data_IF_446580250733
#
_entry.id   IF_446580250733
#
_cell.length_a   1.000
_cell.length_b   1.000
_cell.length_c   1.000
_cell.angle_alpha   90.00
_cell.angle_beta   90.00
_cell.angle_gamma   90.00
#
_symmetry.space_group_name_H-M   'P 1'
#
loop_
_entity.id
_entity.type
_entity.pdbx_description
1 polymer ?
#
# COMPACT_ATOMS: atom_id res chain seq x y z
N UNK A 1 -8.65 8.00 -10.51
CA UNK A 1 -7.84 8.45 -9.42
C UNK A 1 -8.25 9.60 -8.35
N UNK A 2 -8.92 9.08 -7.11
CA UNK A 2 -9.20 9.47 -5.69
C UNK A 2 -8.55 9.89 -4.68
N UNK A 3 -8.13 10.95 -4.14
CA UNK A 3 -7.71 11.10 -2.81
C UNK A 3 -8.71 11.49 -2.03
N UNK A 4 -8.58 11.02 -0.39
CA UNK A 4 -9.28 11.54 0.93
C UNK A 4 -8.96 12.88 1.15
N UNK A 5 -9.19 13.56 1.41
CA UNK A 5 -8.99 15.05 2.14
C UNK A 5 -9.36 14.94 3.83
N UNK A 6 -8.66 14.65 4.73
CA UNK A 6 -8.90 15.07 6.01
C UNK A 6 -8.35 15.99 6.80
N UNK A 7 -9.25 17.00 6.81
CA UNK A 7 -8.44 18.94 6.78
C UNK A 7 -9.96 18.98 8.29
N UNK A 8 -9.61 20.63 8.98
CA UNK A 8 -10.16 21.12 9.34
C UNK A 8 -10.90 21.54 8.90
N UNK A 9 -12.54 22.21 9.03
CA UNK A 9 -13.10 23.47 7.96
C UNK A 9 -12.49 24.92 7.84
N UNK A 10 -11.62 24.97 9.02
CA UNK A 10 -11.10 26.59 9.13
C UNK A 10 -9.74 26.49 7.85
N UNK A 11 -8.88 25.32 7.78
CA UNK A 11 -8.20 25.32 6.76
C UNK A 11 -8.65 25.38 5.30
N UNK A 12 -10.11 25.68 4.85
CA UNK A 12 -10.92 25.46 3.73
C UNK A 12 -10.17 26.31 2.18
N UNK A 13 -9.34 27.33 2.72
CA UNK A 13 -8.55 27.88 1.51
C UNK A 13 -7.66 26.79 1.04
N UNK A 14 -6.72 26.37 2.23
CA UNK A 14 -6.10 25.11 1.54
C UNK A 14 -6.90 24.29 1.12
N UNK A 15 -8.16 23.61 1.12
CA UNK A 15 -8.67 22.05 0.81
C UNK A 15 -8.53 22.75 -0.75
N UNK A 16 -8.81 24.17 -1.15
CA UNK A 16 -9.36 24.44 -2.11
C UNK A 16 -8.16 24.62 -2.91
N UNK A 17 -7.34 25.62 -2.83
CA UNK A 17 -6.00 25.02 -3.21
C UNK A 17 -5.48 23.78 -3.84
N UNK A 18 -5.43 23.14 -3.02
CA UNK A 18 -5.16 21.50 -2.71
C UNK A 18 -6.24 21.04 -4.07
N UNK A 19 -7.32 21.52 -3.95
CA UNK A 19 -8.56 20.68 -5.19
C UNK A 19 -8.03 21.14 -6.42
N UNK A 20 -7.47 22.50 -6.69
CA UNK A 20 -7.71 22.81 -7.92
C UNK A 20 -6.14 22.68 -8.69
N UNK A 21 -4.98 22.12 -7.35
CA UNK A 21 -3.67 21.60 -7.49
C UNK A 21 -3.72 19.92 -8.29
N UNK A 22 -4.70 19.58 -7.66
CA UNK A 22 -5.05 17.95 -7.70
C UNK A 22 -5.56 17.29 -9.31
N UNK A 23 -7.07 18.26 -9.61
CA UNK A 23 -7.59 18.47 -10.90
C UNK A 23 -6.68 18.79 -11.81
N UNK A 24 -5.88 19.80 -11.69
CA UNK A 24 -4.69 20.10 -12.93
C UNK A 24 -3.77 18.96 -13.29
N UNK A 25 -3.39 18.42 -12.50
CA UNK A 25 -2.63 16.93 -12.51
C UNK A 25 -3.53 15.62 -12.62
N UNK A 26 -4.87 15.69 -12.79
CA UNK A 26 -5.83 14.70 -13.22
C UNK A 26 -6.16 14.06 -12.22
N UNK A 27 -6.42 14.43 -10.71
CA UNK A 27 -6.14 13.39 -9.68
C UNK A 27 -7.52 14.15 -9.19
N UNK A 28 -8.50 13.60 -8.73
CA UNK A 28 -9.59 14.14 -8.01
C UNK A 28 -9.61 13.87 -6.30
N UNK A 29 -10.11 15.11 -6.02
CA UNK A 29 -10.01 15.47 -4.36
C UNK A 29 -11.76 14.62 -3.80
N UNK A 30 -11.76 13.97 -2.65
CA UNK A 30 -12.82 13.63 -1.97
C UNK A 30 -12.95 14.70 -0.89
N UNK A 31 -13.41 15.34 -0.61
CA UNK A 31 -13.64 16.18 1.31
C UNK A 31 -14.94 16.08 1.66
N UNK A 32 -15.33 16.04 2.40
CA UNK A 32 -16.41 16.56 3.19
C UNK A 32 -16.38 18.48 3.32
N UNK A 33 -17.46 18.69 2.47
CA UNK A 33 -18.22 20.01 2.25
C UNK A 33 -18.70 20.76 3.48
N UNK A 34 -18.59 20.30 4.87
CA UNK A 34 -19.74 20.47 6.03
C UNK A 34 -20.64 20.19 5.74
N UNK A 35 -21.88 19.57 4.51
CA UNK A 35 -22.82 19.12 4.76
C UNK A 35 -23.43 18.09 5.50
N UNK A 36 -22.97 18.19 7.25
CA UNK A 36 -23.53 17.70 8.40
C UNK A 36 -25.02 18.39 8.67
N UNK A 37 -26.14 17.52 7.81
CA UNK A 37 -27.25 17.27 8.37
C UNK A 37 -27.45 16.97 9.83
N UNK A 38 -27.63 16.93 10.53
CA UNK A 38 -28.24 16.27 11.78
C UNK A 38 -29.26 15.50 11.64
N UNK A 39 -28.65 14.02 12.02
CA UNK A 39 -29.51 12.97 11.63
C UNK A 39 -29.34 11.82 10.57
N UNK A 40 -28.36 12.46 9.69
CA UNK A 40 -27.91 11.20 8.50
C UNK A 40 -26.71 10.64 9.03
N UNK A 41 -26.72 9.76 7.94
CA UNK A 41 -25.35 8.64 8.65
C UNK A 41 -24.03 9.25 7.80
N UNK A 42 -23.89 10.26 7.87
CA UNK A 42 -23.12 11.08 7.70
C UNK A 42 -21.48 10.31 7.83
N UNK A 43 -21.38 9.34 8.81
CA UNK A 43 -20.44 8.62 8.70
C UNK A 43 -20.13 6.95 7.84
N UNK A 44 -21.20 6.82 7.55
CA UNK A 44 -21.44 5.86 6.32
C UNK A 44 -20.49 6.43 4.87
N UNK A 45 -20.55 8.16 4.87
CA UNK A 45 -20.55 8.71 3.59
C UNK A 45 -18.99 8.44 3.79
N UNK A 46 -18.27 8.96 4.92
CA UNK A 46 -17.15 9.58 5.09
C UNK A 46 -16.28 8.03 5.08
N UNK A 47 -16.56 6.76 5.82
CA UNK A 47 -16.02 5.72 5.80
C UNK A 47 -15.55 4.77 3.93
N UNK A 48 -17.10 5.58 3.57
CA UNK A 48 -17.08 4.83 2.29
C UNK A 48 -15.96 5.60 1.13
N UNK A 49 -16.23 7.29 1.34
CA UNK A 49 -14.82 8.06 0.84
C UNK A 49 -13.50 7.88 0.87
N UNK A 50 -13.20 7.37 2.28
CA UNK A 50 -12.36 6.96 2.53
C UNK A 50 -12.19 5.47 2.27
N UNK A 51 -12.50 4.68 1.91
CA UNK A 51 -12.32 3.23 1.45
C UNK A 51 -12.24 3.29 0.40
N UNK A 52 -13.27 4.36 -0.83
CA UNK A 52 -12.98 4.19 -2.03
C UNK A 52 -11.89 4.92 -2.80
N UNK A 53 -11.13 5.95 -1.42
CA UNK A 53 -10.06 6.16 -1.91
C UNK A 53 -8.60 5.65 -2.10
N UNK A 54 -7.80 5.82 -3.25
CA UNK A 54 -6.22 5.23 -2.85
C UNK A 54 -5.38 6.03 -1.63
N UNK A 55 -5.53 6.99 -1.09
CA UNK A 55 -4.76 7.25 -0.19
C UNK A 55 -5.73 8.53 0.60
N UNK A 56 -5.40 8.84 2.04
CA UNK A 56 -5.60 9.99 2.77
C UNK A 56 -4.89 10.77 2.64
N UNK A 57 -4.50 12.28 2.48
CA UNK A 57 -4.10 13.08 2.80
C UNK A 57 -4.60 14.13 4.22
N UNK A 58 -3.37 13.94 5.00
CA UNK A 58 -4.13 15.03 6.05
C UNK A 58 -3.35 16.32 6.21
N UNK A 59 -4.01 17.31 6.24
CA UNK A 59 -4.07 18.92 6.41
C UNK A 59 -3.48 18.97 7.61
N UNK A 60 -2.58 19.07 8.06
CA UNK A 60 -2.06 19.58 9.99
C UNK A 60 -1.79 20.65 10.06
N UNK A 61 -2.73 21.24 10.69
CA UNK A 61 -2.93 22.39 11.35
C UNK A 61 -3.15 22.48 12.77
N UNK A 62 -3.33 23.35 13.68
CA UNK A 62 -3.70 23.49 14.99
C UNK A 62 -5.11 22.73 15.28
N UNK A 63 -6.03 23.51 14.14
CA UNK A 63 -7.68 23.20 14.33
C UNK A 63 -7.61 21.96 13.74
N UNK A 64 -6.70 21.15 13.43
CA UNK A 64 -6.82 19.83 13.20
C UNK A 64 -6.21 18.84 13.64
N UNK A 65 -5.33 19.59 14.17
CA UNK A 65 -4.98 18.51 15.33
C UNK A 65 -5.73 18.26 17.04
N UNK A 66 -6.72 19.17 17.08
CA UNK A 66 -7.69 19.15 17.95
C UNK A 66 -8.81 18.50 17.70
N UNK A 67 -9.06 18.57 16.30
CA UNK A 67 -10.27 17.94 15.93
C UNK A 67 -10.31 16.22 15.99
N UNK A 68 -11.39 15.86 16.59
CA UNK A 68 -11.89 14.48 17.12
C UNK A 68 -12.04 13.87 15.89
N UNK A 69 -12.93 14.51 14.41
CA UNK A 69 -13.39 14.05 13.55
C UNK A 69 -12.26 14.05 12.32
N UNK A 70 -11.33 14.58 12.61
CA UNK A 70 -9.72 14.44 11.57
C UNK A 70 -9.35 13.53 12.22
N UNK A 71 -9.32 13.22 13.65
CA UNK A 71 -8.49 11.75 14.44
C UNK A 71 -9.28 10.51 13.67
N UNK A 72 -10.21 10.73 14.13
CA UNK A 72 -11.49 9.42 13.54
C UNK A 72 -10.87 9.50 12.11
N UNK A 73 -10.74 10.06 10.95
CA UNK A 73 -10.73 10.10 9.68
C UNK A 73 -9.55 9.15 9.24
N UNK A 74 -8.19 9.79 10.10
CA UNK A 74 -6.65 9.01 9.62
C UNK A 74 -6.45 7.77 10.41
N UNK A 75 -7.45 7.90 11.47
CA UNK A 75 -7.34 6.58 12.10
C UNK A 75 -7.67 5.56 11.63
N UNK A 76 -8.90 5.74 11.15
CA UNK A 76 -9.68 4.61 10.22
C UNK A 76 -9.45 4.18 8.71
N UNK A 77 -8.45 5.24 8.31
CA UNK A 77 -7.66 5.40 7.06
C UNK A 77 -6.38 4.19 7.27
N UNK A 78 -5.74 4.41 8.29
CA UNK A 78 -4.56 3.31 9.04
C UNK A 78 -5.16 1.86 9.50
N UNK A 79 -6.62 1.90 9.87
CA UNK A 79 -6.72 0.71 9.99
C UNK A 79 -7.41 -0.09 9.11
N UNK A 80 -8.08 0.45 7.72
CA UNK A 80 -8.08 0.50 6.90
C UNK A 80 -6.95 -0.04 5.61
N UNK A 81 -5.38 0.20 6.11
CA UNK A 81 -4.11 -0.10 5.34
C UNK A 81 -4.11 0.97 4.04
N UNK A 82 -5.03 2.12 4.27
CA UNK A 82 -4.77 3.13 3.42
C UNK A 82 -3.72 4.10 3.54
N UNK A 83 -2.73 4.43 2.83
CA UNK A 83 -1.15 5.10 2.64
C UNK A 83 -1.65 6.34 3.07
N UNK A 84 -1.35 7.12 4.10
CA UNK A 84 -1.43 8.53 4.63
C UNK A 84 -0.39 9.08 4.50
N UNK A 85 -0.76 10.45 3.80
CA UNK A 85 -0.06 11.80 3.57
C UNK A 85 0.03 12.62 4.11
N UNK A 86 0.96 13.47 5.18
CA UNK A 86 0.41 14.22 5.82
C UNK A 86 1.14 15.60 5.24
N UNK A 87 0.20 16.56 5.50
CA UNK A 87 0.52 17.88 4.73
C UNK A 87 -0.02 18.79 5.63
N UNK A 88 1.78 18.92 6.17
CA UNK A 88 1.91 20.22 7.84
C UNK A 88 1.58 21.72 6.51
N UNK A 89 0.65 22.42 7.31
CA UNK A 89 0.23 23.57 6.33
C UNK A 89 0.68 24.62 7.77
N UNK A 90 0.38 24.29 8.83
CA UNK A 90 0.95 25.53 9.76
C UNK A 90 1.84 24.59 11.12
N UNK A 91 2.42 25.80 11.97
CA UNK A 91 3.12 24.46 13.02
C UNK A 91 1.99 24.34 13.89
N UNK A 92 1.92 23.01 14.15
CA UNK A 92 1.32 22.37 15.09
C UNK A 92 1.95 21.01 16.14
N UNK A 93 1.12 20.47 17.31
CA UNK A 93 1.87 19.41 17.66
C UNK A 93 1.01 17.97 17.11
N UNK A 94 1.91 16.79 16.16
CA UNK A 94 1.22 15.78 15.82
C UNK A 94 0.98 14.85 16.58
N UNK A 95 0.01 14.27 16.14
CA UNK A 95 -0.85 12.61 17.04
C UNK A 95 1.18 11.70 17.03
N UNK A 96 1.45 11.40 17.35
CA UNK A 96 2.87 10.19 17.32
C UNK A 96 2.64 9.47 16.34
N UNK A 97 1.57 8.55 16.54
CA UNK A 97 1.56 7.74 15.24
C UNK A 97 1.78 8.73 13.46
N UNK A 98 1.12 9.80 13.69
CA UNK A 98 1.72 10.46 12.62
C UNK A 98 2.79 11.45 12.36
N UNK A 99 3.48 11.77 13.45
CA UNK A 99 4.94 12.47 13.42
C UNK A 99 5.91 10.76 13.16
N UNK A 100 5.27 9.25 13.73
CA UNK A 100 6.14 8.59 12.47
C UNK A 100 6.23 8.29 10.85
N UNK A 101 5.41 9.17 10.44
CA UNK A 101 5.06 9.44 8.58
C UNK A 101 6.14 10.51 8.56
N UNK A 102 6.61 10.54 7.27
CA UNK A 102 7.59 11.43 7.09
C UNK A 102 5.98 12.73 5.89
N UNK A 103 6.33 14.28 6.38
CA UNK A 103 5.18 14.95 5.95
C UNK A 103 5.99 15.42 4.64
N UNK A 104 5.08 16.63 3.90
CA UNK A 104 5.45 17.46 3.23
C UNK A 104 5.05 18.46 4.09
N UNK A 105 6.17 19.69 3.48
CA UNK A 105 5.81 21.22 4.23
C UNK A 105 5.21 22.05 3.36
N UNK A 106 4.02 22.46 3.93
CA UNK A 106 3.70 23.28 3.01
C UNK A 106 3.06 24.66 3.63
N UNK A 107 3.94 25.11 4.78
CA UNK A 107 4.22 26.05 5.66
C UNK A 107 5.14 27.32 5.39
N UNK A 108 5.84 27.43 3.82
CA UNK A 108 6.67 28.18 3.31
C UNK A 108 6.30 28.80 1.80
N UNK A 109 5.84 29.72 1.36
CA UNK A 109 5.03 30.00 0.11
C UNK A 109 5.88 29.97 -1.22
N UNK A 110 7.29 30.05 -1.04
CA UNK A 110 8.12 30.30 -1.77
C UNK A 110 8.39 28.99 -2.98
N UNK A 111 8.47 27.80 -2.48
CA UNK A 111 7.84 26.02 -3.57
C UNK A 111 7.56 25.22 -2.70
N UNK A 112 6.08 25.65 -2.32
CA UNK A 112 5.34 24.05 -1.82
C UNK A 112 5.44 22.87 -2.56
N UNK A 113 5.42 21.83 -2.43
CA UNK A 113 5.91 20.66 -2.75
C UNK A 113 4.34 19.83 -3.12
N UNK A 114 4.25 20.88 -3.99
CA UNK A 114 3.18 19.87 -5.56
C UNK A 114 3.17 19.02 -6.07
N UNK A 115 4.51 19.28 -6.73
CA UNK A 115 5.09 18.33 -7.33
C UNK A 115 5.55 17.10 -7.18
N UNK A 116 5.95 16.84 -5.77
CA UNK A 116 6.57 15.88 -4.61
C UNK A 116 4.57 14.81 -4.74
N UNK A 117 4.14 15.44 -3.74
CA UNK A 117 3.13 14.93 -3.27
C UNK A 117 2.40 14.35 -5.07
N UNK A 118 2.09 15.24 -6.04
CA UNK A 118 1.58 14.34 -7.28
C UNK A 118 2.23 13.12 -7.60
N UNK A 119 3.44 13.65 -7.39
CA UNK A 119 4.40 12.12 -7.70
C UNK A 119 4.30 10.99 -6.84
N UNK A 120 3.91 11.78 -5.83
CA UNK A 120 3.63 10.27 -4.34
C UNK A 120 2.48 9.89 -4.48
N UNK A 121 1.39 10.20 -5.06
CA UNK A 121 0.26 9.49 -5.14
C UNK A 121 -0.22 9.00 -6.48
N UNK A 122 0.76 9.51 -7.65
CA UNK A 122 0.92 8.87 -9.02
C UNK A 122 1.28 7.25 -8.51
N UNK A 123 2.84 7.11 -7.80
CA UNK A 123 3.17 5.99 -6.88
C UNK A 123 2.49 5.03 -6.42
N UNK A 124 1.14 5.30 -5.77
CA UNK A 124 0.62 4.44 -5.02
C UNK A 124 -0.12 4.27 -5.77
N UNK A 125 -1.30 5.27 -6.75
CA UNK A 125 -1.85 4.70 -7.55
C UNK A 125 -1.36 3.14 -8.87
N UNK A 126 0.19 3.14 -8.76
CA UNK A 126 0.81 2.37 -9.93
C UNK A 126 0.91 1.04 -8.66
N UNK A 127 1.19 1.42 -7.47
CA UNK A 127 1.27 0.35 -6.25
C UNK A 127 0.34 -0.71 -6.64
N UNK A 128 -0.99 0.33 -6.08
CA UNK A 128 -2.47 -0.36 -5.99
C UNK A 128 -2.98 -1.47 -7.09
N UNK A 129 -2.42 -0.56 -8.13
CA UNK A 129 -2.92 -1.50 -9.56
C UNK A 129 -1.89 -2.67 -9.73
N UNK A 130 -0.88 -2.82 -9.43
CA UNK A 130 0.20 -3.92 -9.72
C UNK A 130 -0.34 -4.72 -8.55
N UNK A 131 -0.78 -4.25 -6.91
CA UNK A 131 -1.26 -5.55 -6.21
C UNK A 131 -2.48 -6.01 -6.67
N UNK A 132 -3.48 -5.33 -7.29
CA UNK A 132 -5.00 -5.65 -7.39
C UNK A 132 -4.89 -6.98 -9.14
N UNK A 133 -3.64 -6.67 -9.71
CA UNK A 133 -2.83 -7.59 -10.26
C UNK A 133 -2.33 -8.90 -10.46
N UNK A 134 -1.85 -8.72 -9.27
CA UNK A 134 -0.91 -9.83 -8.81
C UNK A 134 -2.28 -10.12 -7.62
N UNK A 135 -3.08 -9.88 -6.99
CA UNK A 135 -4.10 -10.37 -6.36
C UNK A 135 -5.17 -11.56 -7.16
N UNK A 136 -5.13 -11.14 -8.53
CA UNK A 136 -6.33 -11.44 -9.72
C UNK A 136 -5.68 -12.69 -10.65
N UNK A 137 -4.19 -12.43 -10.21
CA UNK A 137 -3.32 -13.67 -10.81
C UNK A 137 -3.30 -14.45 -10.27
N UNK A 138 -3.10 -14.76 -8.65
CA UNK A 138 -3.13 -15.13 -7.16
C UNK A 138 -4.41 -15.93 -7.32
N UNK A 139 -5.67 -15.35 -7.42
CA UNK A 139 -6.75 -15.83 -7.57
C UNK A 139 -7.47 -16.64 -8.30
N UNK A 140 -6.35 -16.62 -9.56
CA UNK A 140 -6.59 -17.48 -10.77
C UNK A 140 -5.66 -18.93 -10.30
N UNK A 141 -4.64 -18.89 -9.73
CA UNK A 141 -3.60 -20.02 -9.45
C UNK A 141 -3.74 -20.87 -7.97
N UNK A 142 -4.58 -20.12 -7.45
CA UNK A 142 -4.73 -20.30 -5.98
C UNK A 142 -5.94 -22.09 -6.22
N UNK A 143 -6.32 -22.30 -7.61
CA UNK A 143 -6.98 -23.57 -8.13
C UNK A 143 -5.83 -24.49 -8.36
N UNK A 144 -4.77 -24.52 -8.11
CA UNK A 144 -3.95 -26.13 -7.93
C UNK A 144 -3.18 -26.27 -6.35
N UNK A 145 -3.71 -27.10 -5.65
CA UNK A 145 -3.97 -27.71 -4.59
C UNK A 145 -2.18 -27.88 -3.99
N UNK A 146 -1.59 -27.31 -3.47
CA UNK A 146 -0.79 -27.93 -2.58
C UNK A 146 -0.60 -27.67 -1.11
N UNK A 147 -1.50 -28.41 0.35
CA UNK A 147 -1.43 -28.18 1.66
C UNK A 147 -0.21 -28.02 2.13
N UNK A 148 0.91 -28.16 1.62
CA UNK A 148 2.85 -28.56 2.42
C UNK A 148 2.78 -26.68 2.57
N UNK A 149 2.95 -26.44 3.86
CA UNK A 149 3.86 -25.62 4.44
C UNK A 149 5.04 -24.99 3.74
N UNK A 150 5.84 -25.78 3.28
CA UNK A 150 7.26 -25.64 3.06
C UNK A 150 6.75 -25.09 1.31
N UNK A 151 6.31 -26.05 0.34
CA UNK A 151 5.77 -25.34 -0.89
C UNK A 151 5.03 -24.01 -1.09
N UNK A 152 4.21 -23.82 0.03
CA UNK A 152 3.79 -22.20 0.21
C UNK A 152 5.11 -21.42 0.32
N UNK A 153 5.64 -21.49 1.24
CA UNK A 153 6.96 -20.64 1.60
C UNK A 153 7.45 -20.44 0.52
N UNK A 154 7.99 -21.45 -0.35
CA UNK A 154 8.77 -21.32 -1.45
C UNK A 154 7.88 -20.77 -2.69
N UNK A 155 6.67 -20.80 -2.84
CA UNK A 155 6.56 -20.21 -4.10
C UNK A 155 5.81 -18.65 -3.36
N UNK A 156 5.65 -18.12 -2.14
CA UNK A 156 5.77 -16.72 -1.47
C UNK A 156 6.87 -16.09 -1.92
N UNK A 157 8.04 -16.92 -1.56
CA UNK A 157 9.27 -16.52 -1.15
C UNK A 157 9.60 -15.53 -2.89
N UNK A 158 9.35 -16.86 -3.61
CA UNK A 158 9.87 -16.35 -5.48
C UNK A 158 9.02 -15.39 -5.83
N UNK A 159 7.57 -15.40 -5.67
CA UNK A 159 6.63 -14.03 -5.64
C UNK A 159 6.91 -12.92 -5.16
N UNK A 160 7.27 -12.94 -3.66
CA UNK A 160 7.36 -11.43 -3.43
C UNK A 160 9.28 -10.70 -3.93
N UNK A 161 9.65 -11.59 -4.43
CA UNK A 161 10.74 -11.29 -4.81
C UNK A 161 10.94 -11.67 -6.37
N UNK A 162 9.71 -11.79 -7.21
CA UNK A 162 10.13 -11.71 -8.92
C UNK A 162 11.09 -12.53 -9.29
N UNK A 163 11.29 -14.04 -8.31
CA UNK A 163 12.20 -14.68 -8.65
C UNK A 163 10.88 -15.66 -9.38
N UNK A 164 11.94 -16.48 -10.92
CA UNK A 164 11.58 -17.90 -11.41
C UNK A 164 12.00 -18.61 -10.90
N UNK A 165 13.20 -18.67 -10.59
CA UNK A 165 14.03 -19.64 -10.12
C UNK A 165 14.66 -19.52 -9.02
N UNK A 166 15.27 -20.04 -7.74
CA UNK A 166 16.19 -20.37 -7.01
C UNK A 166 17.13 -21.64 -6.57
N UNK A 167 18.03 -21.32 -6.08
CA UNK A 167 19.48 -22.24 -5.76
C UNK A 167 18.70 -23.03 -4.50
N UNK A 168 19.27 -24.22 -4.05
CA UNK A 168 19.16 -24.49 -2.99
C UNK A 168 19.43 -23.90 -1.89
N UNK A 169 21.07 -23.72 -2.04
CA UNK A 169 21.60 -22.86 -0.77
C UNK A 169 20.75 -21.35 -0.28
N UNK A 170 19.97 -20.91 -1.38
CA UNK A 170 19.05 -19.78 -0.69
C UNK A 170 18.15 -19.96 -0.70
N UNK A 171 17.66 -21.57 -0.74
CA UNK A 171 16.39 -21.83 0.28
C UNK A 171 16.71 -21.98 1.08
N UNK A 172 17.57 -22.55 1.14
CA UNK A 172 18.17 -22.92 2.86
C UNK A 172 18.16 -21.86 4.03
N UNK A 173 19.23 -20.97 3.25
CA UNK A 173 19.29 -19.11 3.53
C UNK A 173 18.57 -18.64 4.33
N UNK A 174 17.56 -18.79 3.72
CA UNK A 174 15.90 -17.69 3.42
C UNK A 174 14.62 -18.34 3.72
N UNK A 175 14.30 -19.71 3.77
CA UNK A 175 13.34 -20.56 4.08
C UNK A 175 13.40 -21.26 5.24
N UNK A 176 14.14 -22.34 5.00
CA UNK A 176 14.76 -23.37 6.13
C UNK A 176 15.63 -24.08 5.98
N UNK A 177 16.82 -24.28 6.90
CA UNK A 177 18.59 -24.21 7.22
C UNK A 177 18.40 -25.44 7.08
N UNK A 178 17.61 -26.28 7.48
CA UNK A 178 17.52 -27.73 7.50
C UNK A 178 17.08 -28.38 6.24
N UNK A 179 17.08 -27.78 4.64
CA UNK A 179 16.26 -28.64 3.93
C UNK A 179 17.88 -29.47 3.60
N UNK A 180 17.91 -30.56 3.27
CA UNK A 180 18.17 -31.53 2.42
C UNK A 180 18.33 -31.26 1.21
N UNK A 181 19.24 -31.50 0.06
CA UNK A 181 19.11 -31.43 -1.48
C UNK A 181 18.30 -32.95 -1.84
N UNK A 182 17.88 -33.54 -1.37
CA UNK A 182 17.18 -34.74 -1.24
C UNK A 182 15.77 -34.55 -1.01
N UNK A 183 15.38 -33.27 0.19
CA UNK A 183 13.96 -33.36 0.61
C UNK A 183 14.15 -31.96 -0.55
N UNK A 184 14.39 -31.13 -1.19
CA UNK A 184 13.98 -29.88 -1.99
C UNK A 184 13.87 -31.37 -3.16
N UNK A 185 14.57 -32.17 -3.63
CA UNK A 185 14.11 -32.86 -5.26
C UNK A 185 13.11 -33.83 -4.85
N UNK A 186 12.82 -34.60 -3.38
CA UNK A 186 12.03 -34.95 -3.21
C UNK A 186 10.40 -34.01 -3.48
N UNK A 187 10.45 -32.91 -2.80
CA UNK A 187 9.80 -32.27 -3.31
C UNK A 187 9.31 -30.96 -4.34
N UNK A 188 10.10 -31.20 -5.09
CA UNK A 188 9.54 -30.68 -6.50
C UNK A 188 9.09 -32.15 -7.65
N UNK A 189 9.63 -33.12 -7.30
CA UNK A 189 8.88 -34.67 -7.67
C UNK A 189 7.55 -34.74 -7.27
N UNK A 190 7.31 -34.49 -5.88
CA UNK A 190 5.57 -34.26 -4.97
C UNK A 190 4.96 -33.28 -6.07
N UNK A 191 5.70 -32.45 -6.34
CA UNK A 191 4.94 -31.03 -6.83
C UNK A 191 5.42 -30.48 -8.47
N UNK A 192 5.30 -31.41 -9.09
CA UNK A 192 6.18 -31.67 -10.34
C UNK A 192 4.92 -30.64 -11.13
N UNK A 193 3.53 -30.39 -10.75
CA UNK A 193 2.75 -29.23 -11.75
C UNK A 193 2.75 -28.02 -11.53
N UNK A 194 4.04 -27.90 -9.73
CA UNK A 194 4.29 -26.31 -9.66
C UNK A 194 5.53 -26.09 -9.55
N UNK A 195 6.58 -27.40 -8.94
CA UNK A 195 7.95 -26.83 -9.60
C UNK A 195 8.25 -27.69 -10.75
N UNK A 196 9.96 -27.52 -11.06
CA UNK A 196 11.05 -28.22 -11.44
C UNK A 196 12.41 -28.32 -11.39
N UNK A 197 13.17 -29.42 -11.58
CA UNK A 197 14.42 -28.72 -11.39
C UNK A 197 14.97 -27.80 -12.26
N UNK A 198 15.69 -27.07 -11.93
CA UNK A 198 16.74 -25.91 -12.68
C UNK A 198 17.94 -26.00 -12.36
N UNK A 199 18.78 -25.90 -13.10
CA UNK A 199 20.55 -24.95 -13.05
C UNK A 199 21.16 -23.76 -13.28
N UNK A 200 21.17 -23.37 -12.31
CA UNK A 200 21.92 -21.86 -11.92
C UNK A 200 23.40 -21.86 -12.65
N UNK A 201 23.66 -20.81 -12.76
CA UNK A 201 25.33 -20.40 -13.57
C UNK A 201 25.83 -21.05 -12.24
N UNK A 202 26.95 -21.89 -12.79
CA UNK A 202 28.06 -22.52 -12.47
C UNK A 202 27.28 -24.30 -12.20
N UNK A 203 26.41 -24.52 -13.02
CA UNK A 203 25.88 -25.46 -12.53
C UNK A 203 25.94 -26.10 -11.03
N UNK A 204 24.92 -25.24 -10.74
CA UNK A 204 24.36 -24.92 -9.01
C UNK A 204 23.13 -25.54 -9.26
N UNK A 205 22.62 -26.68 -8.43
CA UNK A 205 21.47 -27.48 -8.31
C UNK A 205 19.95 -26.05 -7.89
N UNK A 206 19.06 -26.05 -8.35
CA UNK A 206 17.82 -25.19 -8.15
C UNK A 206 16.55 -25.67 -8.38
N UNK A 207 15.56 -25.32 -8.19
CA UNK A 207 14.27 -24.86 -8.25
C UNK A 207 13.50 -23.78 -8.97
N UNK A 208 12.62 -23.81 -10.16
CA UNK A 208 11.78 -22.97 -10.31
C UNK A 208 10.69 -23.76 -10.43
N UNK A 209 9.54 -22.30 -10.43
CA UNK A 209 8.14 -22.59 -10.68
C UNK A 209 8.01 -22.59 -12.04
N UNK A 210 7.01 -23.43 -12.07
CA UNK A 210 6.36 -23.67 -13.42
C UNK A 210 5.52 -23.18 -14.59
N UNK A 211 4.47 -22.56 -13.04
CA UNK A 211 3.81 -21.79 -13.30
C UNK A 211 3.95 -20.00 -14.57
N UNK A 212 3.35 -19.59 -15.44
CA UNK A 212 3.67 -18.85 -15.67
C UNK A 212 3.47 -17.45 -15.21
#
# INVERSE_FOLDING_TARGET
MTVFLSYSTKDYFFAELLGIKLAEAGISLWRDQGSLIAGTDWRQGIENGISNSIAVLVALSLQSTESSYVTYEWAYAIGKGKPIIPLKITECQMHPRLESIQHLDFRVSNTLPWDLLIERIKEIEVDSYQSLVMAESASQEISTNSEDPLVKSILNYLNQRGYQMVSFDRLRRRIDSELTDENIEALVKNNASIFKRATLEGNRPGLAKITP
#
